data_IF_530241673548
#
_entry.id   IF_530241673548
#
_cell.length_a   1.000
_cell.length_b   1.000
_cell.length_c   1.000
_cell.angle_alpha   90.00
_cell.angle_beta   90.00
_cell.angle_gamma   90.00
#
_symmetry.space_group_name_H-M   'P 1'
#
loop_
_entity.id
_entity.type
_entity.pdbx_description
1 polymer ?
#
# COMPACT_ATOMS: atom_id res chain seq x y z
N UNK A 1 -5.33 -2.08 -21.90
CA UNK A 1 -4.48 -3.20 -20.46
C UNK A 1 -5.34 -4.26 -19.86
N UNK A 2 -7.21 -4.30 -19.49
CA UNK A 2 -6.97 -5.45 -18.62
C UNK A 2 -7.34 -6.73 -19.41
N UNK A 3 -6.70 -6.81 -20.75
CA UNK A 3 -7.20 -8.23 -21.53
C UNK A 3 -5.89 -8.74 -20.95
N UNK A 4 -4.23 -7.73 -21.26
CA UNK A 4 -2.90 -8.81 -20.95
C UNK A 4 -3.25 -8.68 -19.18
N UNK A 5 -3.56 -8.01 -18.39
CA UNK A 5 -3.92 -8.22 -17.03
C UNK A 5 -4.23 -9.65 -16.40
N UNK A 6 -5.66 -10.06 -17.41
CA UNK A 6 -6.22 -10.68 -16.96
C UNK A 6 -5.67 -12.26 -17.09
N UNK A 7 -4.76 -12.30 -18.27
CA UNK A 7 -3.87 -13.31 -19.08
C UNK A 7 -2.87 -13.82 -17.95
N UNK A 8 -2.16 -12.66 -17.60
CA UNK A 8 -1.32 -12.70 -16.35
C UNK A 8 -1.49 -13.15 -14.99
N UNK A 9 -2.94 -12.86 -14.65
CA UNK A 9 -3.49 -13.22 -13.61
C UNK A 9 -3.74 -15.33 -13.46
N UNK A 10 -4.46 -15.20 -14.62
CA UNK A 10 -4.41 -16.69 -15.47
C UNK A 10 -3.30 -17.32 -14.94
N UNK A 11 -2.29 -16.64 -15.67
CA UNK A 11 -1.06 -17.04 -15.75
C UNK A 11 0.10 -17.54 -14.73
N UNK A 12 -0.09 -16.46 -13.52
CA UNK A 12 0.83 -16.10 -12.70
C UNK A 12 0.53 -16.60 -11.45
N UNK A 13 -0.81 -16.47 -11.32
CA UNK A 13 -1.78 -16.89 -10.14
C UNK A 13 -2.76 -17.73 -9.89
N UNK A 14 -3.08 -18.11 -11.43
CA UNK A 14 -3.89 -19.29 -11.68
C UNK A 14 -5.45 -18.79 -11.30
N UNK A 15 -5.73 -17.61 -11.68
CA UNK A 15 -7.07 -17.01 -11.39
C UNK A 15 -7.88 -17.13 -12.85
N UNK A 16 -8.52 -18.20 -13.16
CA UNK A 16 -9.16 -18.28 -14.01
C UNK A 16 -10.54 -17.44 -14.29
N UNK A 17 -10.52 -17.30 -15.99
CA UNK A 17 -11.41 -15.80 -15.99
C UNK A 17 -11.76 -14.98 -15.27
N UNK A 18 -10.88 -14.35 -15.01
CA UNK A 18 -11.13 -12.97 -14.23
C UNK A 18 -11.70 -11.98 -15.05
N UNK A 19 -13.00 -11.10 -13.98
CA UNK A 19 -13.70 -9.98 -14.56
C UNK A 19 -13.04 -8.63 -13.84
N UNK A 20 -12.39 -8.16 -14.97
CA UNK A 20 -12.05 -7.08 -14.07
C UNK A 20 -12.22 -5.33 -14.82
N UNK A 21 -12.29 -4.75 -13.48
CA UNK A 21 -12.46 -3.36 -13.40
C UNK A 21 -10.91 -2.70 -12.89
N UNK A 22 -10.98 -1.27 -13.86
CA UNK A 22 -10.01 -0.13 -13.08
C UNK A 22 -10.75 0.05 -12.01
N UNK A 23 -10.04 0.42 -10.82
CA UNK A 23 -10.25 1.39 -9.97
C UNK A 23 -9.82 2.26 -9.61
N UNK A 24 -8.20 2.74 -10.01
CA UNK A 24 -7.65 3.55 -10.35
C UNK A 24 -6.55 3.64 -11.30
N UNK A 25 -5.93 4.24 -12.37
CA UNK A 25 -4.42 3.61 -13.48
C UNK A 25 -3.81 2.93 -13.10
N UNK A 26 -3.90 2.19 -11.66
CA UNK A 26 -2.90 1.22 -11.37
C UNK A 26 -3.41 0.16 -10.49
N UNK A 27 -4.70 -0.05 -9.97
CA UNK A 27 -5.06 -0.76 -9.76
C UNK A 27 -6.28 -1.29 -10.13
N UNK A 28 -6.56 -2.53 -10.28
CA UNK A 28 -8.12 -3.19 -10.64
C UNK A 28 -8.70 -4.48 -9.72
N UNK A 29 -9.61 -4.08 -9.74
CA UNK A 29 -10.90 -5.20 -8.92
C UNK A 29 -10.76 -6.38 -10.23
N UNK A 30 -10.75 -7.54 -9.45
CA UNK A 30 -10.94 -8.69 -9.98
C UNK A 30 -11.89 -9.58 -8.95
N UNK A 31 -12.70 -9.77 -10.04
CA UNK A 31 -13.84 -10.70 -9.52
C UNK A 31 -13.80 -12.10 -10.13
N UNK A 32 -13.81 -13.21 -9.48
CA UNK A 32 -14.11 -14.45 -10.03
C UNK A 32 -15.54 -14.85 -9.69
N UNK A 33 -15.51 -16.51 -10.01
CA UNK A 33 -16.69 -16.94 -9.60
C UNK A 33 -17.00 -17.50 -8.05
N UNK A 34 -15.43 -17.42 -7.58
CA UNK A 34 -14.97 -17.90 -6.06
C UNK A 34 -14.31 -16.80 -5.23
N UNK A 35 -14.08 -15.61 -5.53
CA UNK A 35 -13.65 -14.56 -4.74
C UNK A 35 -13.23 -13.61 -5.87
N UNK A 36 -12.91 -11.93 -4.97
CA UNK A 36 -12.84 -11.05 -5.31
C UNK A 36 -11.28 -11.10 -4.86
N UNK A 37 -10.48 -9.88 -5.83
CA UNK A 37 -9.02 -9.08 -5.60
C UNK A 37 -8.75 -8.44 -6.17
N UNK A 38 -7.65 -7.81 -6.00
CA UNK A 38 -7.28 -6.12 -5.76
C UNK A 38 -5.92 -6.43 -6.39
N UNK A 39 -5.47 -6.23 -7.37
CA UNK A 39 -3.97 -6.14 -8.78
C UNK A 39 -4.13 -4.96 -8.83
N UNK A 40 -2.44 -4.85 -7.84
CA UNK A 40 -1.80 -3.29 -8.28
C UNK A 40 -0.54 -3.63 -9.41
N UNK A 41 -0.51 -2.67 -10.47
CA UNK A 41 0.53 -3.08 -11.38
C UNK A 41 0.99 -1.47 -11.86
N UNK A 42 2.17 -1.40 -11.34
CA UNK A 42 2.73 -0.01 -11.11
C UNK A 42 4.69 -0.06 -11.21
N UNK A 43 4.59 0.68 -11.44
CA UNK A 43 6.89 1.78 -11.59
C UNK A 43 6.78 2.92 -10.63
N UNK A 44 6.09 2.75 -10.10
CA UNK A 44 5.86 4.35 -9.04
C UNK A 44 7.13 4.29 -7.86
N UNK A 45 7.17 3.17 -7.72
CA UNK A 45 8.11 2.47 -6.56
C UNK A 45 9.32 1.32 -7.28
N UNK A 46 10.68 1.67 -6.57
CA UNK A 46 11.62 0.60 -6.83
C UNK A 46 11.19 -0.71 -6.21
N UNK A 47 11.32 -1.61 -7.10
CA UNK A 47 10.66 -3.36 -6.60
C UNK A 47 11.33 -3.69 -5.03
N UNK A 48 12.58 -3.05 -4.36
CA UNK A 48 12.93 -3.15 -3.18
C UNK A 48 11.85 -2.92 -2.32
N UNK A 49 11.13 -1.34 -2.78
CA UNK A 49 10.20 -0.64 -1.64
C UNK A 49 9.14 -1.48 -1.82
N UNK A 50 7.95 -1.70 -2.75
CA UNK A 50 7.46 -2.47 -3.43
C UNK A 50 7.61 -4.00 -2.10
N UNK A 51 8.66 -4.41 -2.60
CA UNK A 51 9.34 -5.71 -1.58
C UNK A 51 8.82 -5.52 -0.33
N UNK A 52 9.36 -4.61 0.49
CA UNK A 52 9.24 -4.45 1.77
C UNK A 52 7.63 -3.78 2.29
N UNK A 53 7.57 -3.21 1.59
CA UNK A 53 5.56 -3.11 1.56
C UNK A 53 4.75 -4.53 1.58
N UNK A 54 5.50 -5.35 0.93
CA UNK A 54 4.65 -6.46 1.11
C UNK A 54 4.47 -7.05 2.28
N UNK A 55 6.59 -7.51 2.86
CA UNK A 55 6.80 -7.79 3.54
C UNK A 55 6.34 -7.53 5.04
N UNK A 56 6.09 -6.37 4.56
CA UNK A 56 5.32 -5.32 6.50
C UNK A 56 4.19 -5.69 6.33
N UNK A 57 3.22 -5.95 5.33
CA UNK A 57 1.61 -6.21 5.07
C UNK A 57 2.14 -7.76 6.00
N UNK A 58 2.77 -8.69 5.55
CA UNK A 58 2.97 -10.05 5.81
C UNK A 58 3.21 -10.08 7.29
N UNK A 59 4.13 -9.33 7.76
CA UNK A 59 4.17 -9.42 8.73
C UNK A 59 3.18 -8.69 9.81
N UNK A 60 2.20 -7.60 9.78
CA UNK A 60 1.28 -7.18 10.13
C UNK A 60 0.18 -8.25 10.32
N UNK A 61 0.08 -9.09 9.11
CA UNK A 61 -0.57 -10.32 9.49
C UNK A 61 -0.49 -10.68 10.69
N UNK A 62 0.48 -11.81 9.91
CA UNK A 62 1.21 -12.63 11.53
C UNK A 62 0.65 -12.22 12.83
N UNK A 63 1.06 -10.52 13.16
CA UNK A 63 0.29 -10.07 14.48
C UNK A 63 -0.57 -10.14 14.61
N UNK A 64 -2.06 -10.65 13.95
CA UNK A 64 -2.87 -10.53 13.89
C UNK A 64 -3.71 -9.12 13.87
N UNK A 65 -3.26 -7.96 12.89
CA UNK A 65 -3.62 -6.70 12.74
C UNK A 65 -4.66 -7.09 11.38
N UNK A 66 -5.73 -6.45 11.18
CA UNK A 66 -6.63 -6.32 10.43
C UNK A 66 -6.14 -6.24 8.74
N UNK A 67 -5.16 -6.76 8.30
CA UNK A 67 -4.77 -6.26 7.00
C UNK A 67 -5.23 -7.61 5.62
N UNK A 68 -5.38 -6.53 4.61
CA UNK A 68 -5.74 -7.74 3.34
C UNK A 68 -4.02 -8.38 2.76
N UNK A 69 -4.57 -9.67 2.65
CA UNK A 69 -3.84 -10.81 2.59
C UNK A 69 -2.93 -10.80 0.91
N UNK A 70 -1.66 -10.70 0.86
CA UNK A 70 -1.20 -10.62 -0.43
C UNK A 70 -0.95 -12.11 -0.76
N UNK A 71 -1.42 -12.29 -2.54
CA UNK A 71 -1.59 -13.53 -2.67
C UNK A 71 -0.32 -13.97 -3.10
N UNK A 72 0.24 -14.97 -3.14
CA UNK A 72 1.43 -15.48 -3.72
C UNK A 72 1.15 -15.70 -4.94
N UNK A 73 2.09 -15.93 -6.33
CA UNK A 73 1.85 -16.31 -7.79
C UNK A 73 2.28 -18.21 -7.38
N UNK A 74 2.05 -18.65 -8.40
CA UNK A 74 2.44 -19.96 -8.44
C UNK A 74 3.65 -20.54 -8.36
N UNK A 75 5.02 -19.64 -8.45
CA UNK A 75 6.15 -19.46 -7.94
C UNK A 75 6.46 -19.30 -6.52
N UNK A 76 5.09 -18.96 -5.81
CA UNK A 76 5.44 -18.60 -4.35
C UNK A 76 5.75 -17.16 -4.05
N UNK A 77 5.70 -16.70 -5.19
CA UNK A 77 6.13 -14.92 -5.29
C UNK A 77 5.26 -13.80 -4.60
N UNK A 78 5.51 -13.14 -3.95
CA UNK A 78 4.58 -12.25 -3.52
C UNK A 78 4.05 -11.29 -4.82
N UNK A 79 5.37 -10.69 -5.03
CA UNK A 79 5.91 -9.50 -6.64
C UNK A 79 6.49 -10.42 -7.46
N UNK A 80 5.72 -9.99 -8.92
CA UNK A 80 5.93 -10.71 -10.24
C UNK A 80 6.56 -9.36 -10.75
N UNK A 81 7.69 -8.92 -11.50
CA UNK A 81 8.28 -8.36 -12.68
C UNK A 81 7.19 -8.51 -14.05
N UNK A 82 7.26 -8.28 -14.41
CA UNK A 82 6.00 -8.14 -15.47
C UNK A 82 6.22 -6.95 -16.63
N UNK A 83 6.21 -6.86 -18.18
CA UNK A 83 6.67 -6.18 -19.32
C UNK A 83 5.04 -6.20 -19.80
N UNK A 84 4.81 -4.90 -19.63
CA UNK A 84 3.63 -4.13 -20.07
C UNK A 84 3.78 -2.73 -20.47
N UNK A 85 4.51 -2.68 -21.71
CA UNK A 85 5.07 -1.24 -22.55
C UNK A 85 6.35 -1.30 -22.16
N UNK A 86 6.78 -1.44 -19.94
CA UNK A 86 7.58 -0.81 -19.57
C UNK A 86 7.94 -1.70 -18.24
N UNK A 87 8.71 -1.88 -18.11
CA UNK A 87 8.74 -3.13 -16.75
C UNK A 87 8.24 -2.70 -15.87
N UNK A 88 7.27 -3.17 -15.00
CA UNK A 88 6.35 -2.84 -13.84
C UNK A 88 6.57 -4.25 -13.19
N UNK A 89 6.19 -4.16 -11.54
CA UNK A 89 5.52 -4.76 -10.74
C UNK A 89 4.62 -4.99 -10.53
N UNK A 90 4.18 -6.78 -10.32
CA UNK A 90 2.34 -7.24 -10.13
C UNK A 90 2.59 -7.19 -8.76
N UNK A 91 1.60 -6.86 -8.27
CA UNK A 91 0.71 -7.64 -7.00
C UNK A 91 -0.76 -7.94 -6.67
N UNK A 92 -1.41 -8.93 -5.65
CA UNK A 92 -2.20 -9.10 -6.58
C UNK A 92 -2.77 -9.01 -4.28
N UNK A 93 -3.63 -8.88 -4.08
CA UNK A 93 -4.56 -8.99 -2.67
C UNK A 93 -5.84 -9.30 -2.43
N UNK A 94 -6.11 -10.19 -1.80
CA UNK A 94 -7.49 -10.69 -1.54
C UNK A 94 -8.11 -9.21 -1.46
N UNK A 95 -9.58 -9.60 -1.88
CA UNK A 95 -10.26 -8.79 -0.92
C UNK A 95 -10.78 -8.99 0.09
N UNK A 96 -10.34 -7.38 1.17
CA UNK A 96 -10.83 -7.38 2.25
C UNK A 96 -12.65 -8.20 2.38
N UNK A 97 -13.15 -8.74 3.75
CA UNK A 97 -14.43 -9.26 3.48
C UNK A 97 -14.87 -7.78 4.22
N UNK A 98 -16.49 -7.85 4.04
CA UNK A 98 -17.40 -6.86 4.42
C UNK A 98 -17.64 -5.26 3.65
N UNK A 99 -17.70 -4.46 4.35
CA UNK A 99 -18.21 -3.45 3.22
C UNK A 99 -17.86 -1.71 3.85
N UNK A 100 -17.39 -0.65 2.73
CA UNK A 100 -16.99 0.65 3.74
C UNK A 100 -18.06 1.04 4.65
N UNK A 101 -17.78 1.55 5.73
CA UNK A 101 -18.92 1.70 6.81
C UNK A 101 -19.39 3.05 6.58
N UNK A 102 -21.10 3.06 6.01
CA UNK A 102 -21.40 4.26 5.36
C UNK A 102 -21.48 5.37 6.63
N UNK A 103 -21.75 6.45 5.75
CA UNK A 103 -21.22 7.70 7.44
C UNK A 103 -22.23 7.43 8.37
N UNK A 104 -23.68 7.46 8.26
CA UNK A 104 -25.09 7.10 9.01
C UNK A 104 -24.42 6.48 10.13
N UNK A 105 -23.39 5.27 9.91
CA UNK A 105 -23.34 4.11 10.65
C UNK A 105 -22.37 3.92 11.49
N UNK A 106 -21.43 5.10 11.69
CA UNK A 106 -19.81 5.60 12.50
C UNK A 106 -20.83 5.83 13.99
N UNK A 107 -20.36 5.08 14.98
CA UNK A 107 -20.54 5.10 15.92
C UNK A 107 -19.68 5.15 17.06
N UNK A 108 -19.49 5.20 18.05
CA UNK A 108 -18.61 5.35 19.30
C UNK A 108 -17.70 3.92 19.62
N UNK A 109 -18.69 2.38 19.44
CA UNK A 109 -18.23 1.40 19.33
C UNK A 109 -17.49 1.21 18.03
N UNK A 110 -17.72 1.71 16.99
CA UNK A 110 -16.68 1.20 15.86
C UNK A 110 -15.83 2.25 15.44
N UNK A 111 -15.85 3.45 16.33
CA UNK A 111 -14.51 4.23 16.52
C UNK A 111 -13.75 3.64 17.55
N UNK A 112 -13.72 2.68 18.58
CA UNK A 112 -13.23 2.00 19.49
C UNK A 112 -12.62 1.00 18.54
N UNK A 113 -13.31 0.37 18.15
CA UNK A 113 -12.58 -0.97 17.06
C UNK A 113 -11.70 -0.49 16.24
N UNK A 114 -11.50 0.55 15.68
CA UNK A 114 -10.26 1.44 14.50
C UNK A 114 -9.13 1.81 15.62
N UNK A 115 -10.18 2.15 16.70
CA UNK A 115 -8.34 2.70 17.57
C UNK A 115 -7.98 1.43 18.26
N UNK A 116 -8.34 0.53 18.46
CA UNK A 116 -7.69 -0.74 19.16
C UNK A 116 -6.82 -1.53 17.65
N UNK A 117 -7.37 -1.41 16.72
CA UNK A 117 -6.63 -1.88 15.25
C UNK A 117 -5.33 -1.21 15.44
N UNK A 118 -5.93 0.37 15.31
CA UNK A 118 -4.34 1.13 14.78
C UNK A 118 -3.15 1.05 16.24
N UNK A 119 -4.02 0.56 17.91
CA UNK A 119 -3.08 0.47 18.17
C UNK A 119 -1.81 -0.99 18.05
N UNK A 120 -2.85 -1.85 17.81
CA UNK A 120 -1.79 -3.50 16.97
C UNK A 120 -0.95 -3.13 16.17
N UNK A 121 -1.35 -2.40 15.13
CA UNK A 121 -0.54 -1.73 14.07
C UNK A 121 0.83 -0.98 14.52
N UNK A 122 0.26 -0.33 15.37
CA UNK A 122 1.66 0.62 15.96
C UNK A 122 2.67 -0.68 16.96
N UNK A 123 2.36 -1.35 17.54
CA UNK A 123 2.75 -2.28 18.34
C UNK A 123 3.92 -3.36 17.42
N UNK A 124 2.42 -3.40 16.15
CA UNK A 124 3.41 -4.46 15.15
C UNK A 124 4.67 -3.99 14.39
N UNK A 125 4.40 -2.69 14.30
CA UNK A 125 5.37 -1.58 13.05
C UNK A 125 6.33 -1.06 14.45
N UNK A 126 6.75 -1.42 15.07
CA UNK A 126 7.54 -1.33 16.53
C UNK A 126 8.52 -2.14 16.24
N UNK A 127 7.75 -3.23 16.54
CA UNK A 127 8.37 -4.47 16.83
C UNK A 127 9.29 -4.62 15.39
N UNK A 128 8.31 -4.71 13.92
CA UNK A 128 9.07 -4.62 12.63
C UNK A 128 10.35 -4.01 12.55
N UNK A 129 10.44 -2.86 12.71
CA UNK A 129 11.13 -1.59 12.69
C UNK A 129 12.65 -2.45 13.67
N UNK A 130 12.34 -2.75 15.05
CA UNK A 130 13.44 -3.50 15.86
C UNK A 130 14.30 -4.56 14.84
N UNK A 131 13.68 -5.73 14.23
CA UNK A 131 14.08 -6.32 13.74
C UNK A 131 14.21 -6.80 12.56
N UNK A 132 13.66 -5.27 11.30
CA UNK A 132 14.81 -4.94 10.19
C UNK A 132 14.81 -3.68 10.45
N UNK A 133 16.21 -2.98 10.53
CA UNK A 133 16.06 -1.57 10.83
C UNK A 133 16.78 -1.29 9.36
N UNK A 134 17.27 -1.91 8.45
CA UNK A 134 17.79 -1.82 7.21
C UNK A 134 16.83 -2.09 5.94
N UNK A 135 15.51 -1.92 6.50
CA UNK A 135 14.29 -1.99 5.88
C UNK A 135 14.21 -0.61 4.62
N UNK A 136 13.68 -1.22 3.10
CA UNK A 136 13.97 0.36 2.52
C UNK A 136 12.76 0.83 2.45
N UNK A 137 12.11 1.23 3.24
CA UNK A 137 10.83 1.72 4.01
C UNK A 137 11.55 3.20 4.49
N UNK A 138 11.05 3.54 3.34
CA UNK A 138 11.37 5.26 3.70
C UNK A 138 10.36 6.25 4.71
N UNK A 139 11.55 6.78 5.96
CA UNK A 139 11.00 7.85 6.47
C UNK A 139 10.21 8.77 6.05
N UNK A 140 9.17 9.30 6.63
CA UNK A 140 7.49 9.81 5.68
C UNK A 140 8.25 11.36 5.38
N UNK A 141 8.93 12.15 5.81
CA UNK A 141 9.32 13.08 4.85
C UNK A 141 10.87 12.70 3.99
N UNK A 142 10.77 11.63 3.31
CA UNK A 142 11.93 11.29 2.18
C UNK A 142 11.04 10.94 1.14
N UNK A 143 9.54 10.63 1.17
CA UNK A 143 8.80 10.46 0.24
C UNK A 143 8.69 11.53 -0.56
N UNK A 144 8.60 11.62 -2.02
CA UNK A 144 8.47 12.25 -2.96
C UNK A 144 7.60 13.60 -2.33
N UNK A 145 6.20 13.02 -1.99
CA UNK A 145 4.91 13.95 -1.69
C UNK A 145 5.23 15.16 -0.71
N UNK A 146 6.63 14.89 -0.24
CA UNK A 146 7.00 15.70 0.77
C UNK A 146 7.98 17.14 0.34
N UNK A 147 8.29 16.43 -0.95
CA UNK A 147 8.88 17.20 -1.44
C UNK A 147 8.84 18.58 -2.09
N UNK A 148 8.14 19.25 -1.36
CA UNK A 148 6.93 20.46 -1.30
C UNK A 148 7.46 21.81 -2.94
N UNK A 149 8.85 22.00 -2.19
CA UNK A 149 10.13 22.77 -3.07
C UNK A 149 9.92 22.44 -4.84
N UNK A 150 10.13 21.11 -4.70
CA UNK A 150 9.80 20.56 -6.76
C UNK A 150 8.54 20.31 -6.99
N UNK A 151 7.21 20.29 -6.07
CA UNK A 151 6.06 20.60 -6.89
C UNK A 151 5.24 21.79 -7.17
N UNK A 152 6.10 22.97 -5.95
CA UNK A 152 5.26 24.01 -5.93
C UNK A 152 6.23 24.82 -6.49
N UNK A 153 4.99 25.72 -7.55
CA UNK A 153 6.00 26.96 -8.76
C UNK A 153 7.50 27.37 -7.62
N UNK A 154 7.94 28.26 -8.47
CA UNK A 154 9.37 28.82 -7.60
C UNK A 154 8.69 30.61 -7.42
N UNK A 155 7.53 31.00 -7.89
CA UNK A 155 6.93 32.39 -7.65
C UNK A 155 5.57 32.40 -6.37
N UNK A 156 5.60 31.26 -5.93
CA UNK A 156 4.47 31.72 -4.72
C UNK A 156 5.42 31.15 -3.61
N UNK A 157 6.25 31.96 -3.44
CA UNK A 157 6.82 31.94 -1.98
C UNK A 157 6.79 31.75 -1.12
N UNK A 158 5.53 32.31 -0.33
CA UNK A 158 4.86 32.45 0.65
C UNK A 158 4.39 30.97 1.42
N UNK A 159 3.76 30.00 -0.09
CA UNK A 159 3.73 28.72 0.35
C UNK A 159 4.81 28.18 0.37
N UNK A 160 6.03 28.19 -0.39
CA UNK A 160 7.01 27.58 -0.33
C UNK A 160 7.59 27.46 1.15
N UNK A 161 7.59 29.06 2.03
CA UNK A 161 8.00 29.23 3.22
C UNK A 161 7.28 28.16 4.09
N UNK A 162 6.25 28.32 3.90
CA UNK A 162 5.22 27.76 5.19
C UNK A 162 5.35 26.18 4.51
N UNK A 163 5.27 25.80 3.62
CA UNK A 163 5.48 24.33 3.40
C UNK A 163 6.77 23.53 4.07
N UNK A 164 8.07 24.53 4.12
CA UNK A 164 9.44 24.09 4.50
C UNK A 164 9.29 24.46 6.00
N UNK A 165 8.28 25.35 6.71
CA UNK A 165 8.85 25.97 8.42
C UNK A 165 8.37 24.86 8.83
N UNK A 166 6.91 24.27 8.32
CA UNK A 166 6.00 23.63 8.98
C UNK A 166 6.90 21.55 8.87
N UNK A 167 7.24 21.59 7.99
CA UNK A 167 8.37 20.40 7.03
C UNK A 167 9.30 20.48 8.63
N UNK A 168 10.09 21.31 8.87
CA UNK A 168 11.28 21.49 9.79
C UNK A 168 10.78 21.07 11.21
N UNK A 169 9.71 22.22 12.10
CA UNK A 169 9.01 21.65 12.68
C UNK A 169 8.70 20.43 13.20
N UNK A 170 8.00 19.48 12.12
CA UNK A 170 7.35 18.83 12.66
C UNK A 170 9.12 17.50 12.59
N UNK A 171 10.03 17.81 11.63
CA UNK A 171 11.21 16.79 11.98
C UNK A 171 12.33 17.60 13.40
N UNK A 172 11.72 18.23 13.71
CA UNK A 172 12.05 18.29 15.10
C UNK A 172 11.56 17.68 16.39
N UNK A 173 10.38 17.14 16.33
CA UNK A 173 9.38 15.80 17.27
C UNK A 173 10.05 14.81 17.43
N UNK A 174 10.30 14.93 18.93
CA UNK A 174 11.31 13.02 18.97
C UNK A 174 10.51 12.05 18.91
N UNK A 175 11.98 11.52 18.10
CA UNK A 175 10.76 10.07 17.35
C UNK A 175 10.91 9.05 18.73
N UNK A 176 11.35 9.33 19.95
CA UNK A 176 10.66 8.43 21.16
C UNK A 176 9.96 9.43 22.21
N UNK A 177 8.98 9.66 22.30
CA UNK A 177 8.44 9.96 24.00
C UNK A 177 7.77 8.52 24.34
#
# INVERSE_FOLDING_TARGET
>A
MESWISTQLTRLYGINRPCLEAVTGEMYRCTTGTGCYYVRVTDYKSYEEQAAEVHFLSNLRQCGVGVASVVQSIQGHYLEQVNVQELKTMVVFEGAPGIHIPRVDWTADKLYKVGKEIGKLHRASQRYADEYPDSPIQHWHENKEYQFQESIPKEETHIRTLAKDVLEQIQMIPKHA
#
